data_IF_246743067125
#
_entry.id   IF_246743067125
#
_cell.length_a   1.000
_cell.length_b   1.000
_cell.length_c   1.000
_cell.angle_alpha   90.00
_cell.angle_beta   90.00
_cell.angle_gamma   90.00
#
_symmetry.space_group_name_H-M   'P 1'
#
loop_
_entity.id
_entity.type
_entity.pdbx_description
1 polymer ?
#
# COMPACT_ATOMS: atom_id res chain seq x y z
N UNK A 1 12.73 11.54 8.81
CA UNK A 1 11.92 10.83 9.52
C UNK A 1 10.58 10.29 9.11
N UNK A 2 10.23 10.45 7.53
CA UNK A 2 9.37 10.65 7.51
C UNK A 2 9.12 9.25 6.34
N UNK A 3 10.29 8.46 6.57
CA UNK A 3 10.43 6.93 5.73
C UNK A 3 9.56 6.08 6.66
N UNK A 4 9.21 6.10 7.57
CA UNK A 4 8.67 4.79 8.47
C UNK A 4 7.33 5.14 8.08
N UNK A 5 6.74 3.80 7.39
CA UNK A 5 5.39 3.87 6.84
C UNK A 5 4.39 3.65 8.55
N UNK A 6 3.82 4.80 8.19
CA UNK A 6 2.98 4.09 9.83
C UNK A 6 1.84 3.11 9.74
N UNK A 7 1.40 3.07 10.68
CA UNK A 7 0.77 1.78 11.14
C UNK A 7 -0.42 1.16 10.50
N UNK A 8 -1.34 2.75 10.20
CA UNK A 8 -2.33 2.19 9.26
C UNK A 8 -2.09 2.29 8.21
N UNK A 9 -1.20 2.90 7.24
CA UNK A 9 -0.53 2.64 5.72
C UNK A 9 -0.40 1.08 5.70
N UNK A 10 0.58 0.77 6.86
CA UNK A 10 1.15 -0.40 6.53
C UNK A 10 0.00 -1.62 6.78
N UNK A 11 -1.07 -1.70 7.34
CA UNK A 11 -1.78 -2.40 7.55
C UNK A 11 -2.93 -2.42 5.94
N UNK A 12 -3.16 -0.90 5.57
CA UNK A 12 -3.61 -1.25 4.30
C UNK A 12 -2.87 -1.54 3.15
N UNK A 13 -1.62 -1.75 3.30
CA UNK A 13 -0.51 -2.27 2.24
C UNK A 13 -0.87 -3.77 2.73
N UNK A 14 -0.94 -4.30 3.31
CA UNK A 14 -1.16 -5.61 3.92
C UNK A 14 -2.53 -6.12 3.02
N UNK A 15 -3.15 -5.49 3.67
CA UNK A 15 -4.86 -5.39 2.96
C UNK A 15 -4.58 -5.68 1.18
N UNK A 16 -4.28 -4.45 0.76
CA UNK A 16 -4.12 -4.63 -0.71
C UNK A 16 -3.55 -6.05 -1.26
N UNK A 17 -2.24 -6.13 -0.63
CA UNK A 17 -1.64 -7.42 -0.93
C UNK A 17 -2.05 -8.61 -0.82
N UNK A 18 -2.89 -8.78 -0.05
CA UNK A 18 -3.89 -10.23 0.85
C UNK A 18 -5.00 -10.27 -0.25
N UNK A 19 -5.44 -9.50 -0.96
CA UNK A 19 -6.83 -9.60 -1.97
C UNK A 19 -6.36 -8.77 -3.41
N UNK A 20 -6.91 -9.71 -4.08
CA UNK A 20 -6.99 -9.68 -5.44
C UNK A 20 -8.40 -8.76 -6.22
N UNK A 21 -9.30 -8.30 -5.16
CA UNK A 21 -10.64 -7.90 -5.16
C UNK A 21 -10.36 -6.56 -5.27
N UNK A 22 -11.12 -5.58 -5.88
CA UNK A 22 -11.36 -4.02 -5.74
C UNK A 22 -11.57 -3.94 -4.43
N UNK A 23 -10.88 -2.52 -3.95
CA UNK A 23 -10.84 -2.66 -2.50
C UNK A 23 -11.27 -1.14 -2.47
N UNK A 24 -11.94 -0.60 -1.40
CA UNK A 24 -11.84 0.75 -1.00
C UNK A 24 -11.29 1.60 0.11
N UNK A 25 -9.84 2.04 -0.63
CA UNK A 25 -9.49 2.87 0.24
C UNK A 25 -9.26 3.99 0.32
N UNK A 26 -9.03 4.00 1.85
CA UNK A 26 -9.24 5.60 1.95
C UNK A 26 -8.31 6.49 1.45
N UNK A 27 -9.14 7.85 0.64
CA UNK A 27 -8.59 8.60 -0.48
C UNK A 27 -6.99 8.95 0.20
N UNK A 28 -6.88 9.43 1.60
CA UNK A 28 -5.72 9.66 2.25
C UNK A 28 -4.59 8.56 2.31
N UNK A 29 -5.05 8.09 2.78
CA UNK A 29 -4.22 6.32 2.51
C UNK A 29 -3.39 5.70 1.05
N UNK A 30 -4.57 5.99 0.24
CA UNK A 30 -4.30 5.60 -0.85
C UNK A 30 -3.17 6.45 -1.56
N UNK A 31 -3.04 7.97 -1.38
CA UNK A 31 -2.23 8.85 -2.03
C UNK A 31 -1.16 8.78 -1.04
N UNK A 32 -1.11 8.19 -0.14
CA UNK A 32 -0.17 8.16 0.96
C UNK A 32 0.88 7.23 0.00
N UNK A 33 0.47 6.18 0.05
CA UNK A 33 1.02 4.65 -0.71
C UNK A 33 1.47 5.21 -1.83
N UNK A 34 0.71 5.68 -2.71
CA UNK A 34 1.39 5.77 -4.08
C UNK A 34 2.61 6.92 -4.72
N UNK A 35 2.00 7.92 -2.76
CA UNK A 35 3.29 8.53 -3.56
C UNK A 35 4.68 8.53 -2.71
N UNK A 36 4.41 7.14 -1.87
CA UNK A 36 6.00 6.17 -1.49
C UNK A 36 5.76 5.58 -2.49
N UNK A 37 5.62 5.29 -4.03
CA UNK A 37 5.63 4.07 -4.63
C UNK A 37 5.31 2.66 -4.14
N UNK A 38 4.45 2.35 -3.35
CA UNK A 38 4.39 1.34 -2.30
C UNK A 38 3.20 0.50 -2.71
N UNK A 39 2.46 1.26 -3.78
CA UNK A 39 1.24 0.78 -4.68
C UNK A 39 1.29 1.58 -5.81
N UNK A 40 0.46 1.25 -6.93
CA UNK A 40 0.47 1.87 -8.63
C UNK A 40 -0.96 1.19 -8.73
N UNK A 41 -1.66 2.39 -9.40
CA UNK A 41 -2.87 2.49 -9.96
C UNK A 41 -2.89 0.75 -11.39
N UNK A 42 -3.77 0.24 -11.03
CA UNK A 42 -4.37 -0.85 -11.87
C UNK A 42 -5.93 -0.96 -12.39
N UNK A 43 -6.24 -1.35 -12.95
CA UNK A 43 -7.48 -1.65 -13.90
C UNK A 43 -8.55 -1.83 -12.86
N UNK A 44 -8.36 -2.64 -11.77
CA UNK A 44 -9.51 -3.04 -10.85
C UNK A 44 -9.23 -2.38 -9.36
N UNK A 45 -8.01 -1.24 -9.80
CA UNK A 45 -7.89 -0.74 -8.16
C UNK A 45 -6.65 -0.42 -7.79
N UNK A 46 -5.64 -0.88 -6.81
CA UNK A 46 -4.29 -0.62 -6.55
C UNK A 46 -3.89 -2.16 -6.74
N UNK A 47 -2.58 -2.10 -6.44
CA UNK A 47 -1.51 -3.45 -6.63
C UNK A 47 -0.25 -3.13 -6.06
N UNK A 48 0.34 -4.03 -5.29
CA UNK A 48 1.70 -3.64 -3.84
C UNK A 48 2.66 -3.70 -5.56
N UNK A 49 3.24 -2.41 -5.29
CA UNK A 49 4.61 -3.19 -5.92
C UNK A 49 5.75 -3.46 -5.57
N UNK A 50 6.93 -3.66 -6.25
CA UNK A 50 8.04 -4.35 -5.71
C UNK A 50 8.59 -3.66 -4.33
N UNK A 51 8.52 -2.49 -4.52
CA UNK A 51 9.11 -1.69 -2.83
C UNK A 51 8.04 -1.98 -1.98
N UNK A 52 6.78 -1.66 -2.21
CA UNK A 52 5.44 -2.44 -1.12
C UNK A 52 5.85 -3.52 -0.38
N UNK A 53 6.44 -4.67 -1.08
CA UNK A 53 6.57 -6.04 -1.11
C UNK A 53 7.30 -5.91 0.18
N UNK A 54 9.02 -5.56 -0.23
CA UNK A 54 10.13 -5.10 0.16
C UNK A 54 9.47 -4.41 2.00
N UNK A 55 8.71 -3.52 2.02
CA UNK A 55 8.72 -2.95 3.01
C UNK A 55 7.61 -3.87 4.00
N UNK A 56 6.59 -4.49 3.21
CA UNK A 56 5.76 -5.52 3.99
C UNK A 56 6.64 -6.89 5.05
N UNK A 57 7.73 -7.31 3.73
CA UNK A 57 8.63 -8.00 4.65
C UNK A 57 9.23 -7.54 5.57
N UNK A 58 10.08 -6.47 5.71
CA UNK A 58 10.76 -5.75 6.43
C UNK A 58 9.85 -5.45 7.95
N UNK A 59 8.58 -4.51 7.50
CA UNK A 59 7.81 -4.27 9.09
C UNK A 59 6.63 -5.01 9.45
N UNK A 60 6.24 -5.89 8.21
CA UNK A 60 5.06 -6.93 8.90
C UNK A 60 5.61 -7.99 9.28
#
# INVERSE_FOLDING_TARGET
>A
MDEIVGFVELRWLREISATSRKQVVPELVGARLLRRGLIERTLGGFAVTARGRIALAKLG
#
